data_IF_105590966684
#
_entry.id   IF_105590966684
#
_cell.length_a   1.000
_cell.length_b   1.000
_cell.length_c   1.000
_cell.angle_alpha   90.00
_cell.angle_beta   90.00
_cell.angle_gamma   90.00
#
_symmetry.space_group_name_H-M   'P 1'
#
loop_
_entity.id
_entity.type
_entity.pdbx_description
1 polymer ?
#
# COMPACT_ATOMS: atom_id res chain seq x y z
N UNK A 1 -4.73 -8.27 -93.91
CA UNK A 1 -6.41 -8.33 -94.09
C UNK A 1 -6.82 -8.11 -92.93
N UNK A 2 -7.77 -7.36 -92.76
CA UNK A 2 -8.29 -6.69 -91.32
C UNK A 2 -9.74 -7.64 -90.98
N UNK A 3 -9.52 -8.16 -89.87
CA UNK A 3 -10.74 -9.18 -89.44
C UNK A 3 -12.53 -8.22 -89.43
N UNK A 4 -12.03 -7.00 -89.76
CA UNK A 4 -13.51 -5.74 -89.66
C UNK A 4 -14.12 -6.59 -91.54
N UNK A 5 -13.62 -7.51 -92.28
CA UNK A 5 -13.95 -7.51 -93.38
C UNK A 5 -14.76 -8.86 -93.79
N UNK A 6 -14.77 -9.59 -93.24
CA UNK A 6 -15.34 -10.45 -93.05
C UNK A 6 -16.63 -10.49 -92.25
N UNK A 7 -17.29 -9.48 -91.78
CA UNK A 7 -18.24 -9.15 -91.74
C UNK A 7 -19.45 -8.43 -92.17
N UNK A 8 -20.70 -9.09 -92.62
CA UNK A 8 -21.82 -8.57 -93.43
C UNK A 8 -21.29 -6.67 -92.60
N UNK A 9 -22.17 -6.42 -93.76
CA UNK A 9 -21.30 -4.62 -93.89
C UNK A 9 -22.62 -3.66 -92.34
N UNK A 10 -23.71 -4.52 -92.60
CA UNK A 10 -25.10 -4.31 -91.51
C UNK A 10 -24.52 -4.43 -89.68
N UNK A 11 -23.55 -5.28 -89.88
CA UNK A 11 -23.16 -5.31 -88.67
C UNK A 11 -21.24 -5.05 -87.94
N UNK A 12 -21.10 -4.04 -89.11
CA UNK A 12 -20.03 -3.11 -88.86
C UNK A 12 -19.72 -2.62 -87.93
N UNK A 13 -20.69 -1.28 -87.79
CA UNK A 13 -20.93 -0.79 -86.85
C UNK A 13 -20.67 -1.10 -85.30
N UNK A 14 -21.58 -2.07 -85.31
CA UNK A 14 -21.82 -2.65 -83.98
C UNK A 14 -20.45 -3.02 -83.59
N UNK A 15 -19.83 -4.26 -84.22
CA UNK A 15 -18.78 -4.23 -83.96
C UNK A 15 -17.10 -3.39 -84.02
N UNK A 16 -17.30 -2.49 -84.59
CA UNK A 16 -16.90 -0.89 -83.95
C UNK A 16 -16.88 -0.44 -82.83
N UNK A 17 -18.40 -0.27 -82.08
CA UNK A 17 -18.69 0.21 -81.12
C UNK A 17 -18.52 -0.89 -80.10
N UNK A 18 -18.62 -1.95 -80.42
CA UNK A 18 -18.35 -3.02 -79.70
C UNK A 18 -16.94 -3.37 -78.95
N UNK A 19 -16.08 -2.81 -80.22
CA UNK A 19 -14.63 -3.07 -79.63
C UNK A 19 -14.41 -1.62 -78.90
N UNK A 20 -14.69 -0.37 -79.36
CA UNK A 20 -14.35 1.12 -78.32
C UNK A 20 -15.29 0.89 -77.32
N UNK A 21 -16.70 0.46 -76.76
CA UNK A 21 -16.72 0.10 -75.51
C UNK A 21 -15.77 -0.90 -74.89
N UNK A 22 -15.37 -1.75 -75.16
CA UNK A 22 -13.95 -2.76 -74.38
C UNK A 22 -12.84 -2.17 -74.02
N UNK A 23 -12.49 -1.17 -75.41
CA UNK A 23 -11.44 -0.14 -74.83
C UNK A 23 -11.41 0.71 -74.28
N UNK A 24 -12.62 1.12 -73.53
CA UNK A 24 -12.87 2.56 -72.70
C UNK A 24 -13.10 1.84 -71.12
N UNK A 25 -13.89 0.63 -71.35
CA UNK A 25 -13.98 -0.28 -69.97
C UNK A 25 -12.64 -1.20 -69.36
N UNK A 26 -11.91 -1.14 -70.42
CA UNK A 26 -10.12 -1.62 -70.13
C UNK A 26 -9.39 -0.19 -69.55
N UNK A 27 -9.34 0.79 -69.93
CA UNK A 27 -9.51 2.35 -69.86
C UNK A 27 -9.23 2.66 -68.19
N UNK A 28 -10.95 2.34 -68.16
CA UNK A 28 -11.78 3.17 -67.43
C UNK A 28 -11.70 2.37 -65.74
N UNK A 29 -11.26 0.80 -66.19
CA UNK A 29 -11.14 -0.34 -65.28
C UNK A 29 -9.10 -0.25 -64.53
N UNK A 30 -8.23 0.05 -65.21
CA UNK A 30 -6.61 0.60 -65.08
C UNK A 30 -6.93 1.85 -64.40
N UNK A 31 -7.62 2.95 -65.09
CA UNK A 31 -7.58 4.06 -64.07
C UNK A 31 -7.91 3.92 -62.20
N UNK A 32 -8.92 3.02 -62.25
CA UNK A 32 -9.29 2.64 -60.95
C UNK A 32 -8.40 2.08 -60.19
N UNK A 33 -8.04 0.68 -60.26
CA UNK A 33 -6.68 0.37 -59.94
C UNK A 33 -5.71 1.11 -59.32
N UNK A 34 -5.39 1.75 -60.57
CA UNK A 34 -4.01 2.95 -60.43
C UNK A 34 -4.61 3.96 -59.13
N UNK A 35 -5.48 4.34 -59.31
CA UNK A 35 -6.42 5.02 -57.95
C UNK A 35 -5.99 4.59 -56.80
N UNK A 36 -6.99 3.32 -57.09
CA UNK A 36 -6.90 2.57 -55.64
C UNK A 36 -5.29 2.11 -54.60
N UNK A 37 -4.62 1.91 -56.28
CA UNK A 37 -3.33 1.53 -55.38
C UNK A 37 -2.67 2.68 -54.75
N UNK A 38 -3.11 4.25 -54.93
CA UNK A 38 -2.12 5.37 -54.50
C UNK A 38 -3.32 5.89 -53.30
N UNK A 39 -3.99 5.24 -53.15
CA UNK A 39 -5.22 5.69 -52.13
C UNK A 39 -4.64 4.46 -51.06
N UNK A 40 -4.66 3.29 -51.22
CA UNK A 40 -3.88 2.58 -50.35
C UNK A 40 -2.77 2.90 -49.80
N UNK A 41 -2.21 3.66 -50.66
CA UNK A 41 -0.58 3.77 -50.12
C UNK A 41 -0.39 4.58 -49.34
N UNK A 42 -1.27 5.38 -49.52
CA UNK A 42 -1.28 6.81 -48.69
C UNK A 42 -2.11 6.43 -47.08
N UNK A 43 -3.28 5.09 -46.77
CA UNK A 43 -3.83 4.68 -46.10
C UNK A 43 -3.26 3.78 -45.12
N UNK A 44 -2.05 3.37 -45.73
CA UNK A 44 -1.10 2.11 -45.20
C UNK A 44 -0.01 2.72 -44.24
N UNK A 45 0.49 4.53 -44.91
CA UNK A 45 1.57 5.15 -44.05
C UNK A 45 0.62 6.05 -43.54
N UNK A 46 -0.32 6.25 -43.10
CA UNK A 46 -1.69 7.18 -42.20
C UNK A 46 -1.48 5.57 -40.80
N UNK A 47 -2.08 4.70 -41.48
CA UNK A 47 -2.65 3.63 -40.35
C UNK A 47 -0.92 3.36 -39.85
N UNK A 48 -0.28 3.09 -40.27
CA UNK A 48 1.35 2.95 -39.81
C UNK A 48 1.48 3.80 -38.68
N UNK A 49 1.63 5.27 -39.23
CA UNK A 49 2.01 6.47 -38.04
C UNK A 49 1.08 6.18 -37.13
N UNK A 50 -0.21 6.12 -37.15
CA UNK A 50 -1.39 5.70 -36.05
C UNK A 50 -1.08 4.28 -35.12
N UNK A 51 -0.24 3.72 -35.78
CA UNK A 51 -0.45 2.69 -34.78
C UNK A 51 1.10 2.73 -34.39
N UNK A 52 1.74 3.36 -34.43
CA UNK A 52 3.52 3.98 -33.92
C UNK A 52 2.56 4.76 -32.98
N UNK A 53 1.86 5.55 -33.25
CA UNK A 53 1.87 6.80 -32.20
C UNK A 53 0.66 6.02 -31.26
N UNK A 54 0.01 5.17 -30.95
CA UNK A 54 -0.42 4.57 -30.21
C UNK A 54 0.17 3.58 -29.34
N UNK A 55 1.28 2.79 -30.25
CA UNK A 55 2.23 2.06 -28.91
C UNK A 55 3.42 2.88 -28.52
N UNK A 56 3.61 3.93 -28.68
CA UNK A 56 4.41 4.98 -27.64
C UNK A 56 3.02 6.12 -27.09
N UNK A 57 2.11 5.40 -27.10
CA UNK A 57 1.08 6.42 -25.74
C UNK A 57 1.18 5.06 -24.84
N UNK A 58 0.90 3.69 -25.50
CA UNK A 58 0.77 2.62 -24.09
C UNK A 58 1.93 2.44 -23.73
N UNK A 59 3.32 2.31 -24.40
CA UNK A 59 5.08 2.25 -23.72
C UNK A 59 4.85 4.02 -22.42
N UNK A 60 4.32 5.04 -22.84
CA UNK A 60 4.52 6.30 -22.33
C UNK A 60 3.72 5.88 -20.56
N UNK A 61 2.66 5.01 -20.93
CA UNK A 61 1.54 4.66 -20.02
C UNK A 61 1.83 3.90 -18.83
N UNK A 62 2.45 2.63 -20.00
CA UNK A 62 3.09 1.72 -19.09
C UNK A 62 4.38 2.34 -18.13
N UNK A 63 5.11 3.26 -18.78
CA UNK A 63 6.29 3.72 -17.74
C UNK A 63 5.61 4.31 -16.81
N UNK A 64 4.65 5.58 -16.78
CA UNK A 64 4.24 6.02 -15.72
C UNK A 64 2.97 4.95 -14.84
N UNK A 65 2.62 4.03 -15.25
CA UNK A 65 1.76 2.86 -13.98
C UNK A 65 3.31 2.42 -13.41
N UNK A 66 4.75 1.99 -14.08
CA UNK A 66 5.22 1.27 -13.37
C UNK A 66 6.32 2.15 -12.46
N UNK A 67 6.34 3.80 -12.35
CA UNK A 67 6.74 4.59 -11.79
C UNK A 67 5.93 4.16 -10.57
N UNK A 68 4.52 4.43 -10.46
CA UNK A 68 3.56 4.54 -9.74
C UNK A 68 3.36 3.05 -9.14
N UNK A 69 3.69 1.90 -9.36
CA UNK A 69 3.62 0.67 -8.94
C UNK A 69 5.26 0.96 -8.46
N UNK A 70 6.15 1.29 -8.77
CA UNK A 70 7.53 1.25 -7.80
C UNK A 70 7.27 2.08 -6.53
N UNK A 71 6.56 3.00 -6.32
CA UNK A 71 6.45 4.01 -5.20
C UNK A 71 5.53 3.15 -4.51
N UNK A 72 4.20 3.25 -4.85
CA UNK A 72 3.58 1.87 -4.03
C UNK A 72 3.81 0.61 -3.35
N UNK A 73 4.76 -0.04 -4.25
CA UNK A 73 5.67 -1.21 -3.19
C UNK A 73 7.02 -0.93 -2.46
N UNK A 74 7.72 0.32 -2.47
CA UNK A 74 8.21 1.23 -1.64
C UNK A 74 7.65 1.26 -0.21
N UNK A 75 6.60 2.16 -0.54
CA UNK A 75 5.64 2.59 0.77
C UNK A 75 5.45 1.31 0.96
N UNK A 76 4.39 0.28 0.74
CA UNK A 76 4.37 -0.87 1.13
C UNK A 76 4.94 -1.31 2.46
N UNK A 77 6.28 -1.68 1.76
CA UNK A 77 7.53 -2.46 2.29
C UNK A 77 8.21 -1.27 3.46
N UNK A 78 7.99 0.04 3.75
CA UNK A 78 7.59 0.88 4.14
C UNK A 78 7.54 0.72 6.15
N UNK A 79 5.78 0.72 5.04
CA UNK A 79 5.19 -0.03 6.24
C UNK A 79 5.04 -1.02 7.00
N UNK A 80 5.29 -2.24 6.01
CA UNK A 80 5.75 -3.49 6.44
C UNK A 80 6.86 -3.38 7.48
N UNK A 81 7.81 -3.03 7.47
CA UNK A 81 9.06 -2.93 8.32
C UNK A 81 9.03 -2.09 9.44
N UNK A 82 8.20 -0.31 9.36
CA UNK A 82 7.75 -0.67 10.49
C UNK A 82 6.63 -1.36 11.47
N UNK A 83 5.63 -1.90 10.56
CA UNK A 83 4.77 -2.59 11.66
C UNK A 83 5.58 -3.74 12.66
N UNK A 84 6.67 -4.67 11.58
CA UNK A 84 7.24 -5.39 12.06
C UNK A 84 7.97 -5.05 12.97
N UNK A 85 8.84 -3.78 13.16
CA UNK A 85 9.86 -3.08 13.96
C UNK A 85 8.80 -2.96 15.63
N UNK A 86 7.65 -2.19 15.45
CA UNK A 86 6.80 -1.90 16.37
C UNK A 86 5.92 -3.29 17.28
N UNK A 87 6.07 -4.36 16.07
CA UNK A 87 5.31 -5.76 16.89
C UNK A 87 6.58 -5.73 17.30
N UNK A 88 7.36 -6.23 17.03
CA UNK A 88 8.59 -6.62 17.93
C UNK A 88 9.12 -6.09 18.94
N UNK A 89 9.31 -4.66 18.89
CA UNK A 89 9.50 -3.66 19.96
C UNK A 89 8.30 -4.12 21.46
N UNK A 90 6.88 -4.04 20.83
CA UNK A 90 5.79 -4.07 21.52
C UNK A 90 5.90 -5.39 22.39
N UNK A 91 6.32 -6.50 21.36
CA UNK A 91 6.49 -8.02 21.95
C UNK A 91 7.52 -8.01 23.04
N UNK A 92 9.05 -7.94 22.71
CA UNK A 92 9.72 -7.38 23.69
C UNK A 92 9.95 -6.87 24.65
N UNK A 93 8.76 -6.08 24.90
CA UNK A 93 8.87 -5.14 25.82
C UNK A 93 7.79 -5.39 26.84
N UNK A 94 6.59 -6.22 26.43
CA UNK A 94 5.84 -7.62 27.13
C UNK A 94 6.50 -8.38 27.88
N UNK A 95 7.22 -9.30 27.20
CA UNK A 95 8.04 -9.83 27.18
C UNK A 95 8.65 -9.74 28.45
N UNK A 96 9.70 -8.76 28.45
CA UNK A 96 10.44 -8.01 29.57
C UNK A 96 9.72 -7.82 31.18
N UNK A 97 8.16 -7.37 30.88
CA UNK A 97 7.14 -7.21 32.01
C UNK A 97 7.05 -8.22 32.22
N UNK A 98 6.63 -8.83 31.51
CA UNK A 98 6.18 -10.67 32.37
C UNK A 98 7.62 -11.33 33.28
N UNK A 99 8.61 -11.02 32.45
CA UNK A 99 9.88 -11.52 32.87
C UNK A 99 10.03 -11.30 34.69
N UNK A 100 9.86 -9.46 35.00
CA UNK A 100 9.96 -8.99 35.81
C UNK A 100 8.88 -9.11 36.70
N UNK A 101 7.86 -9.24 36.27
CA UNK A 101 6.82 -10.12 37.22
C UNK A 101 7.36 -11.32 37.83
N UNK A 102 7.52 -12.48 37.11
CA UNK A 102 8.07 -13.14 37.55
C UNK A 102 8.93 -13.39 38.27
N UNK A 103 9.83 -12.74 38.25
CA UNK A 103 11.08 -12.28 39.12
C UNK A 103 10.59 -11.64 40.66
N UNK A 104 9.53 -11.09 40.55
CA UNK A 104 8.97 -10.78 41.71
C UNK A 104 8.24 -11.34 42.67
N UNK A 105 7.55 -12.49 41.83
CA UNK A 105 6.96 -13.58 42.52
C UNK A 105 7.86 -14.25 43.12
N UNK A 106 9.13 -14.78 42.77
CA UNK A 106 9.94 -15.96 43.05
C UNK A 106 10.95 -14.55 44.34
N UNK A 107 10.45 -13.61 44.68
CA UNK A 107 11.36 -12.80 45.55
C UNK A 107 12.99 -12.47 45.13
N UNK A 108 12.92 -12.80 43.79
CA UNK A 108 14.37 -12.31 43.33
C UNK A 108 14.84 -10.83 42.94
N UNK A 109 13.68 -10.24 42.67
CA UNK A 109 12.98 -8.88 43.17
C UNK A 109 12.65 -8.15 44.13
N UNK A 110 12.34 -7.15 44.77
CA UNK A 110 12.02 -6.47 45.94
C UNK A 110 11.38 -5.26 45.58
N UNK A 111 10.20 -4.97 45.72
CA UNK A 111 9.87 -3.81 45.73
C UNK A 111 9.87 -2.78 46.88
N UNK A 112 10.28 -1.67 46.89
CA UNK A 112 10.94 -0.69 48.06
C UNK A 112 9.61 0.71 48.27
N UNK A 113 8.92 0.60 49.19
CA UNK A 113 8.21 1.86 49.27
C UNK A 113 8.66 2.93 50.10
N UNK A 114 9.06 4.31 50.08
CA UNK A 114 9.69 4.99 51.10
C UNK A 114 8.46 5.31 51.73
N UNK A 115 8.56 5.30 53.10
CA UNK A 115 7.61 5.74 54.80
C UNK A 115 7.71 7.29 54.18
N UNK A 116 6.60 8.25 53.98
CA UNK A 116 6.15 9.53 54.58
C UNK A 116 6.86 9.62 56.17
N UNK A 117 7.93 10.53 56.21
CA UNK A 117 8.48 10.62 57.95
C UNK A 117 7.19 11.61 58.73
N UNK A 118 6.70 11.03 58.56
CA UNK A 118 4.80 11.25 59.40
C UNK A 118 5.83 11.22 61.06
N UNK A 119 5.15 11.89 61.95
CA UNK A 119 5.26 11.94 63.29
C UNK A 119 5.12 11.06 64.14
N UNK A 120 6.52 10.27 64.81
CA UNK A 120 6.36 8.64 65.70
C UNK A 120 5.21 8.46 66.06
N UNK A 121 4.91 7.35 65.72
CA UNK A 121 4.16 6.47 66.05
C UNK A 121 4.16 4.79 66.07
N UNK A 122 5.26 4.16 66.23
CA UNK A 122 5.66 3.06 66.01
C UNK A 122 6.82 2.99 66.77
N UNK A 123 7.07 2.34 68.21
CA UNK A 123 8.20 1.71 68.87
C UNK A 123 9.88 1.31 67.62
N UNK A 124 10.67 2.42 67.85
CA UNK A 124 11.52 2.30 67.08
C UNK A 124 13.59 3.06 67.84
N UNK A 125 13.85 1.87 68.63
CA UNK A 125 14.68 2.44 69.67
C UNK A 125 15.65 3.25 68.91
N UNK A 126 16.49 4.63 69.17
CA UNK A 126 17.01 5.23 68.74
C UNK A 126 18.43 4.93 68.42
N UNK A 127 18.71 4.72 67.16
CA UNK A 127 19.76 3.99 66.63
C UNK A 127 21.02 5.25 66.51
N UNK A 128 22.43 4.85 67.45
CA UNK A 128 23.35 5.75 67.48
C UNK A 128 24.03 6.18 66.48
N UNK A 129 24.38 7.16 66.45
CA UNK A 129 24.93 7.78 65.94
C UNK A 129 26.43 7.84 65.07
N UNK A 130 26.36 6.99 64.28
CA UNK A 130 27.74 6.56 63.49
C UNK A 130 28.54 7.39 62.07
N UNK A 131 29.05 7.81 62.48
CA UNK A 131 29.81 8.73 61.42
C UNK A 131 29.89 8.61 59.77
N UNK A 132 29.47 9.15 58.63
CA UNK A 132 30.16 8.97 57.59
C UNK A 132 28.93 8.91 56.66
N UNK A 133 27.93 9.77 56.14
CA UNK A 133 27.16 10.47 54.61
C UNK A 133 27.05 9.33 53.68
N UNK A 134 26.35 8.11 54.02
CA UNK A 134 25.73 7.84 52.91
C UNK A 134 24.01 8.37 53.17
N UNK A 135 23.46 8.99 52.08
CA UNK A 135 22.19 9.67 52.29
C UNK A 135 21.12 8.89 53.14
N UNK A 136 20.83 8.80 54.40
CA UNK A 136 19.88 8.46 54.67
C UNK A 136 18.50 9.20 54.72
N UNK A 137 18.20 8.62 53.41
CA UNK A 137 17.23 9.31 52.76
C UNK A 137 15.64 8.50 52.95
N UNK A 138 14.83 9.44 54.02
CA UNK A 138 13.56 8.15 54.33
C UNK A 138 13.47 6.80 53.99
N UNK A 139 13.12 6.52 55.86
CA UNK A 139 12.80 4.94 55.89
C UNK A 139 12.70 3.89 54.75
N UNK A 140 12.68 3.20 54.16
CA UNK A 140 11.70 2.29 53.14
C UNK A 140 11.62 1.29 53.71
N UNK A 141 10.53 0.79 53.52
CA UNK A 141 9.97 -0.51 53.33
C UNK A 141 9.82 -1.38 52.60
N UNK A 142 10.14 -2.25 52.66
CA UNK A 142 10.01 -3.57 51.75
C UNK A 142 8.37 -4.31 51.72
N UNK A 143 8.16 -4.28 50.72
CA UNK A 143 6.74 -4.69 50.41
C UNK A 143 6.90 -6.28 50.49
N UNK A 144 5.78 -7.10 51.18
CA UNK A 144 5.93 -8.81 50.72
C UNK A 144 5.52 -8.82 49.39
N UNK A 145 6.27 -9.95 48.63
CA UNK A 145 6.07 -10.51 47.29
C UNK A 145 4.58 -10.49 46.91
N UNK A 146 3.64 -11.18 47.66
CA UNK A 146 2.37 -11.28 47.42
C UNK A 146 1.61 -10.08 47.38
N UNK A 147 2.10 -8.87 48.52
CA UNK A 147 0.79 -7.83 47.98
C UNK A 147 2.10 -7.15 47.32
N UNK A 148 3.02 -7.11 46.56
CA UNK A 148 3.30 -5.88 45.42
C UNK A 148 3.15 -6.73 44.39
N UNK A 149 2.48 -8.14 43.81
CA UNK A 149 2.54 -8.81 43.13
C UNK A 149 0.14 -8.49 42.82
N UNK A 150 -0.24 -8.43 43.80
CA UNK A 150 -1.79 -7.80 43.64
C UNK A 150 -1.72 -6.04 43.53
N UNK A 151 -0.79 -5.19 43.74
CA UNK A 151 -0.61 -4.03 43.55
C UNK A 151 -0.25 -4.00 41.68
N UNK A 152 0.03 -4.74 41.72
CA UNK A 152 0.89 -4.79 40.17
C UNK A 152 -0.27 -4.85 39.43
N UNK A 153 -1.06 -6.06 39.52
CA UNK A 153 -2.22 -6.68 38.82
C UNK A 153 -3.20 -6.08 38.80
N UNK A 154 -3.69 -5.32 39.86
CA UNK A 154 -4.89 -3.82 40.15
C UNK A 154 -4.32 -2.71 39.15
N UNK A 155 -3.23 -2.81 39.04
CA UNK A 155 -2.83 -1.65 38.06
C UNK A 155 -2.99 -1.92 36.35
N UNK A 156 -2.07 -3.28 36.24
CA UNK A 156 -2.79 -3.78 34.72
C UNK A 156 -3.69 -3.48 34.31
N UNK A 157 -4.93 -4.69 35.23
CA UNK A 157 -6.05 -4.38 35.04
C UNK A 157 -6.82 -3.49 34.94
N UNK A 158 -6.90 -2.65 35.39
CA UNK A 158 -7.03 -0.94 35.58
C UNK A 158 -6.81 -0.62 34.19
N UNK A 159 -5.76 -0.56 33.73
CA UNK A 159 -5.32 0.34 32.18
C UNK A 159 -5.76 -0.23 31.30
N UNK A 160 -6.21 -1.60 31.12
CA UNK A 160 -6.86 -2.84 30.20
C UNK A 160 -8.28 -2.43 30.54
N UNK A 161 -8.63 -1.72 31.61
CA UNK A 161 -10.39 -1.71 32.16
C UNK A 161 -10.23 -0.09 31.17
N UNK A 162 -9.50 1.18 31.06
CA UNK A 162 -9.23 2.30 30.72
C UNK A 162 -9.17 2.20 29.14
N UNK A 163 -8.46 1.21 28.09
CA UNK A 163 -8.36 0.90 27.18
C UNK A 163 -9.70 0.49 26.41
N UNK A 164 -10.95 -0.59 27.27
CA UNK A 164 -11.23 -0.96 26.95
C UNK A 164 -12.46 -0.02 26.51
N UNK A 165 -12.56 0.49 27.88
CA UNK A 165 -13.84 2.07 27.68
C UNK A 165 -13.45 2.83 27.06
N UNK A 166 -12.04 3.17 26.82
CA UNK A 166 -11.95 4.62 25.38
C UNK A 166 -12.56 4.07 23.92
N UNK A 167 -12.25 2.45 23.82
CA UNK A 167 -12.14 1.47 22.37
C UNK A 167 -14.19 1.74 22.40
N UNK A 168 -15.16 1.49 23.36
CA UNK A 168 -16.21 1.42 23.78
C UNK A 168 -16.87 3.43 23.04
N UNK A 169 -16.51 3.62 23.86
CA UNK A 169 -16.40 5.66 23.46
C UNK A 169 -16.19 6.11 22.27
N UNK A 170 -14.87 5.55 21.49
CA UNK A 170 -15.30 5.44 20.37
C UNK A 170 -16.21 5.09 19.19
N UNK A 171 -16.31 4.00 19.81
CA UNK A 171 -17.36 3.01 18.90
C UNK A 171 -18.64 3.91 18.82
N UNK A 172 -19.34 4.32 20.21
CA UNK A 172 -20.23 4.77 20.33
C UNK A 172 -20.32 6.51 19.63
N UNK A 173 -19.43 6.83 19.64
CA UNK A 173 -19.36 8.25 18.88
C UNK A 173 -19.37 8.28 17.47
N UNK A 174 -18.97 6.73 17.03
CA UNK A 174 -18.84 6.72 15.32
C UNK A 174 -20.07 6.33 14.83
N UNK A 175 -21.00 5.70 15.82
CA UNK A 175 -22.28 5.10 15.61
C UNK A 175 -23.58 6.51 16.14
N UNK A 176 -23.12 6.98 16.98
CA UNK A 176 -23.84 8.25 16.93
C UNK A 176 -24.00 9.68 16.71
N UNK A 177 -22.57 10.16 15.29
CA UNK A 177 -22.72 10.90 14.83
C UNK A 177 -23.61 11.32 13.69
N UNK A 178 -24.53 11.78 12.91
CA UNK A 178 -24.82 11.52 11.94
C UNK A 178 -24.17 11.77 10.48
N UNK A 179 -24.32 11.06 9.68
CA UNK A 179 -23.20 11.35 8.38
C UNK A 179 -23.29 12.08 7.76
#
# INVERSE_FOLDING_TARGET
MRLIDLLPPALRPWAVALVLLAIAGVAAGGAWVAQDWRYGKELAEQAGQVDQAALKRAEDALAALAIEQRSRLALESRLQANDETHHKELSDAKNTQQRLSDRLATADVRLSVLLAAGPAGGVGLSAAAGTGGVVYGATRAQLDPAHAQRIISITDDGDQGLIALAACQAYAKEVSAPK
#
